data_IF_808440762047
#
_entry.id   IF_808440762047
#
_cell.length_a   1.000
_cell.length_b   1.000
_cell.length_c   1.000
_cell.angle_alpha   90.00
_cell.angle_beta   90.00
_cell.angle_gamma   90.00
#
_symmetry.space_group_name_H-M   'P 1'
#
loop_
_entity.id
_entity.type
_entity.pdbx_description
1 polymer ?
#
# COMPACT_ATOMS: atom_id res chain seq x y z
N UNK A 1 -23.52 8.07 6.17
CA UNK A 1 -22.37 7.48 5.40
C UNK A 1 -22.50 6.18 4.99
N UNK A 2 -22.09 5.92 3.66
CA UNK A 2 -22.45 4.87 2.95
C UNK A 2 -21.12 3.91 2.85
N UNK A 3 -21.21 2.81 3.26
CA UNK A 3 -19.66 2.03 3.05
C UNK A 3 -19.84 0.80 1.46
N UNK A 4 -19.03 1.43 0.93
CA UNK A 4 -18.44 0.64 -0.05
C UNK A 4 -17.15 -0.44 -0.52
N UNK A 5 -17.83 -1.85 0.03
CA UNK A 5 -16.76 -2.70 0.10
C UNK A 5 -16.17 -3.15 -1.49
N UNK A 6 -14.73 -2.58 -1.60
CA UNK A 6 -14.28 -3.44 -2.68
C UNK A 6 -12.58 -4.18 -2.49
N UNK A 7 -12.81 -5.20 -3.33
CA UNK A 7 -11.24 -5.73 -3.16
C UNK A 7 -10.98 -6.11 -4.97
N UNK A 8 -9.74 -6.39 -5.29
CA UNK A 8 -9.43 -5.98 -6.08
C UNK A 8 -7.46 -7.11 -5.95
N UNK A 9 -7.16 -8.26 -6.79
CA UNK A 9 -6.22 -9.28 -7.08
C UNK A 9 -5.57 -9.08 -8.03
N UNK A 10 -3.89 -8.64 -8.16
CA UNK A 10 -3.33 -8.36 -9.50
C UNK A 10 -2.10 -9.09 -9.33
N UNK A 11 -1.64 -9.82 -10.41
CA UNK A 11 -0.43 -10.68 -9.92
C UNK A 11 1.04 -9.45 -9.48
N UNK A 12 1.30 -10.23 -9.16
CA UNK A 12 2.81 -9.05 -8.62
C UNK A 12 3.78 -9.68 -9.53
N UNK A 13 3.95 -10.88 -9.92
CA UNK A 13 5.25 -11.33 -11.15
C UNK A 13 4.94 -11.74 -11.86
N UNK A 14 5.05 -11.00 -13.38
CA UNK A 14 5.10 -11.41 -14.46
C UNK A 14 5.67 -12.49 -15.11
N UNK A 15 4.70 -13.51 -16.09
CA UNK A 15 5.76 -14.36 -16.47
C UNK A 15 7.05 -14.18 -17.43
N UNK A 16 7.44 -12.96 -17.87
CA UNK A 16 8.61 -12.64 -18.01
C UNK A 16 9.37 -11.35 -17.54
N UNK A 17 9.13 -11.57 -16.32
CA UNK A 17 10.00 -10.41 -15.42
C UNK A 17 11.62 -10.89 -15.09
N UNK A 18 12.07 -9.74 -15.21
CA UNK A 18 13.81 -10.44 -14.86
C UNK A 18 14.00 -10.34 -13.16
N UNK A 19 13.14 -9.70 -12.60
CA UNK A 19 13.26 -9.70 -11.44
C UNK A 19 11.93 -10.05 -10.34
N UNK A 20 11.96 -11.13 -9.96
CA UNK A 20 10.92 -11.75 -9.06
C UNK A 20 10.83 -11.14 -7.40
N UNK A 21 9.80 -10.23 -7.47
CA UNK A 21 9.83 -10.10 -6.40
C UNK A 21 9.18 -10.96 -5.09
N UNK A 22 10.01 -11.30 -4.19
CA UNK A 22 9.63 -11.89 -2.76
C UNK A 22 8.49 -11.75 -1.82
N UNK A 23 7.72 -12.49 -0.96
CA UNK A 23 6.72 -12.04 0.06
C UNK A 23 6.76 -10.44 0.76
N UNK A 24 8.69 -11.25 1.04
CA UNK A 24 9.11 -10.26 2.23
C UNK A 24 9.42 -8.88 1.39
N UNK A 25 9.75 -8.96 0.56
CA UNK A 25 9.97 -7.88 -0.77
C UNK A 25 9.01 -6.59 -0.71
N UNK A 26 8.03 -7.32 -1.33
CA UNK A 26 6.64 -6.79 -1.28
C UNK A 26 5.66 -6.37 -0.46
N UNK A 27 6.05 -6.89 0.83
CA UNK A 27 5.96 -6.43 1.63
C UNK A 27 6.59 -5.33 2.60
N UNK A 28 7.88 -5.06 2.74
CA UNK A 28 8.74 -4.57 2.79
C UNK A 28 8.07 -2.92 2.31
N UNK A 29 7.66 -2.84 1.00
CA UNK A 29 7.52 -1.88 -0.07
C UNK A 29 6.11 -1.40 0.18
N UNK A 30 5.40 -2.47 0.36
CA UNK A 30 3.90 -1.81 0.99
C UNK A 30 4.16 -0.98 2.13
N UNK A 31 5.28 -1.60 3.03
CA UNK A 31 4.96 -0.85 4.40
C UNK A 31 5.71 0.68 4.00
N UNK A 32 6.65 0.82 3.43
CA UNK A 32 7.25 1.39 2.88
C UNK A 32 6.59 2.47 2.19
N UNK A 33 5.66 2.46 1.27
CA UNK A 33 4.70 2.95 0.39
C UNK A 33 3.60 3.96 1.33
N UNK A 34 2.89 3.16 2.77
CA UNK A 34 2.54 3.79 3.70
C UNK A 34 3.61 5.00 4.51
N UNK A 35 4.31 5.25 4.43
CA UNK A 35 5.45 6.15 5.13
C UNK A 35 5.61 7.34 3.19
N UNK A 36 6.43 6.96 2.75
CA UNK A 36 6.73 7.36 1.44
C UNK A 36 6.08 7.10 0.24
N UNK A 37 4.69 7.67 0.10
CA UNK A 37 3.88 7.52 -0.68
C UNK A 37 4.20 7.65 -1.98
N UNK A 38 4.97 9.05 -1.96
CA UNK A 38 5.35 9.98 -3.76
C UNK A 38 7.12 8.88 -4.14
N UNK A 39 7.24 8.15 -3.59
CA UNK A 39 8.06 6.95 -4.39
C UNK A 39 7.04 6.57 -5.53
N UNK A 40 6.07 6.12 -4.87
CA UNK A 40 4.94 5.01 -5.41
C UNK A 40 3.83 5.51 -6.40
N UNK A 41 3.78 6.93 -6.30
CA UNK A 41 2.62 7.47 -6.74
C UNK A 41 2.84 8.84 -7.44
N UNK A 42 3.10 8.57 -8.37
CA UNK A 42 3.72 10.27 -8.94
C UNK A 42 2.90 11.91 -8.53
N UNK A 43 1.53 11.62 -8.15
CA UNK A 43 0.98 12.81 -7.69
C UNK A 43 1.14 13.41 -6.42
N UNK A 44 1.64 12.11 -5.72
CA UNK A 44 2.20 12.68 -4.14
C UNK A 44 3.52 13.31 -3.89
N UNK A 45 3.63 14.98 -4.06
CA UNK A 45 4.88 15.19 -4.02
C UNK A 45 5.46 15.12 -2.35
N UNK A 46 4.77 15.52 -1.63
CA UNK A 46 5.28 15.39 -0.20
C UNK A 46 4.51 14.48 1.02
N UNK A 47 5.17 14.05 2.17
CA UNK A 47 4.64 13.03 3.14
C UNK A 47 4.91 13.35 4.20
N UNK A 48 3.88 14.02 5.57
CA UNK A 48 4.66 14.13 6.62
C UNK A 48 3.68 12.87 7.22
N UNK A 49 4.83 11.80 8.20
CA UNK A 49 4.08 10.65 8.76
C UNK A 49 3.76 12.00 10.74
N UNK A 50 2.45 11.87 10.78
CA UNK A 50 2.24 12.04 12.34
C UNK A 50 2.10 10.96 13.06
N UNK A 51 1.80 10.35 13.11
CA UNK A 51 2.19 8.67 13.86
C UNK A 51 1.81 7.41 13.56
N UNK A 52 3.19 6.64 14.01
CA UNK A 52 2.70 5.50 13.51
C UNK A 52 2.85 4.13 14.58
N UNK A 53 1.81 3.64 14.82
CA UNK A 53 2.01 3.21 16.01
C UNK A 53 0.63 1.75 15.83
N UNK A 54 0.99 0.81 16.48
CA UNK A 54 -0.21 -0.56 15.78
C UNK A 54 -0.26 -0.94 15.21
N UNK A 55 0.39 -0.98 14.04
CA UNK A 55 0.29 -1.38 12.51
C UNK A 55 -0.66 0.32 11.85
N UNK A 56 -1.54 1.37 12.44
CA UNK A 56 -1.93 2.19 11.91
C UNK A 56 -0.81 3.44 11.99
N UNK A 57 -1.07 4.01 10.45
CA UNK A 57 -0.12 5.42 10.82
C UNK A 57 -1.14 5.80 9.67
N UNK A 58 -1.01 7.53 10.31
CA UNK A 58 -1.63 9.20 10.32
C UNK A 58 -0.68 9.76 9.69
N UNK A 59 -1.22 10.36 8.62
CA UNK A 59 -0.11 10.88 7.74
C UNK A 59 -0.79 12.09 6.74
N UNK A 60 -0.34 12.96 6.17
CA UNK A 60 -0.78 14.17 5.58
C UNK A 60 0.26 14.52 4.64
N UNK A 61 -0.24 14.24 3.21
CA UNK A 61 0.35 14.57 2.11
C UNK A 61 -0.41 15.34 1.04
N UNK A 62 0.91 15.79 0.86
CA UNK A 62 1.05 17.02 -0.65
C UNK A 62 0.52 16.18 -1.81
N UNK A 63 -0.57 16.61 -2.82
CA UNK A 63 -1.03 16.42 -3.79
C UNK A 63 -0.61 17.78 -4.82
N UNK A 64 0.35 17.59 -5.95
CA UNK A 64 0.55 18.40 -7.00
C UNK A 64 -0.24 18.03 -8.20
N UNK A 65 -0.94 18.93 -8.59
CA UNK A 65 -1.78 18.81 -9.68
C UNK A 65 -1.46 19.70 -11.05
N UNK A 66 -0.04 19.77 -10.97
CA UNK A 66 0.18 20.60 -12.07
C UNK A 66 -0.03 21.87 -12.40
N UNK A 67 -0.91 22.35 -13.06
CA UNK A 67 -1.29 23.63 -13.44
C UNK A 67 -2.36 24.13 -12.10
N UNK A 68 -2.88 23.55 -11.82
CA UNK A 68 -3.70 23.29 -10.64
C UNK A 68 -3.68 23.57 -9.15
N UNK A 69 -2.53 23.33 -8.86
CA UNK A 69 -1.63 23.56 -7.86
C UNK A 69 -1.48 22.15 -6.94
N UNK A 70 -1.17 22.73 -5.42
CA UNK A 70 -0.98 21.55 -4.71
C UNK A 70 -2.51 21.93 -3.78
N UNK A 71 -2.52 20.62 -3.17
CA UNK A 71 -3.61 19.96 -2.07
C UNK A 71 -3.20 19.32 -0.83
N UNK A 72 -3.73 19.26 0.14
CA UNK A 72 -3.14 18.47 1.58
C UNK A 72 -4.09 17.13 1.15
N UNK A 73 -3.76 16.01 1.61
CA UNK A 73 -5.15 15.23 2.00
C UNK A 73 -4.23 14.56 3.43
N UNK A 74 -5.12 14.64 4.24
CA UNK A 74 -5.03 13.61 5.57
C UNK A 74 -5.31 12.24 5.60
N UNK A 75 -4.58 11.06 6.17
CA UNK A 75 -5.20 9.37 5.68
C UNK A 75 -4.57 8.90 7.42
N UNK A 76 -5.60 8.44 7.45
CA UNK A 76 -5.32 7.30 8.61
C UNK A 76 -5.36 6.15 7.42
N UNK A 77 -4.07 5.19 7.78
CA UNK A 77 -4.02 3.54 7.21
C UNK A 77 -3.28 2.96 7.85
N UNK A 78 -4.29 1.79 7.29
CA UNK A 78 -4.24 0.36 8.26
C UNK A 78 -3.39 -0.47 7.70
N UNK A 79 -2.42 -1.38 8.20
CA UNK A 79 -1.76 -1.99 7.44
C UNK A 79 -2.11 -3.22 8.47
N UNK A 80 -2.08 -4.86 7.56
CA UNK A 80 -2.83 -5.80 8.06
C UNK A 80 -1.50 -6.83 7.64
N UNK A 81 -0.28 -7.19 7.86
CA UNK A 81 0.62 -7.85 7.63
C UNK A 81 0.60 -9.26 8.02
N UNK A 82 0.66 -9.84 8.76
CA UNK A 82 0.20 -11.14 9.00
C UNK A 82 -0.97 -11.90 9.56
N UNK A 83 -1.48 -11.28 8.68
CA UNK A 83 -3.35 -11.84 8.81
C UNK A 83 -3.75 -12.75 7.63
N UNK A 84 -2.98 -14.01 7.95
CA UNK A 84 -3.07 -15.27 7.26
C UNK A 84 -5.22 -15.33 7.24
N UNK A 85 -5.74 -15.32 6.06
CA UNK A 85 -7.06 -16.25 6.02
C UNK A 85 -6.61 -17.43 5.69
N UNK A 86 -7.06 -17.92 6.45
CA UNK A 86 -7.08 -18.85 6.29
C UNK A 86 -8.49 -19.36 5.52
N UNK A 87 -8.42 -19.59 4.19
CA UNK A 87 -9.46 -19.78 3.48
C UNK A 87 -9.51 -21.68 3.89
N UNK A 88 -10.51 -21.82 4.64
CA UNK A 88 -11.00 -23.35 4.88
C UNK A 88 -11.04 -23.92 3.66
N UNK A 89 -10.73 -25.03 3.06
CA UNK A 89 -10.76 -25.11 2.26
C UNK A 89 -10.16 -24.79 0.65
N UNK A 90 -9.00 -24.97 0.70
CA UNK A 90 -8.15 -25.87 -0.37
C UNK A 90 -6.88 -25.43 -0.20
N UNK A 91 -5.99 -26.24 0.19
CA UNK A 91 -4.47 -26.35 -0.21
C UNK A 91 -3.43 -25.99 -2.01
N UNK A 92 -2.71 -25.17 -1.87
CA UNK A 92 -1.75 -25.26 -3.16
C UNK A 92 -0.81 -24.74 -2.25
N UNK A 93 0.20 -24.93 -1.45
CA UNK A 93 1.81 -25.04 -2.34
C UNK A 93 2.76 -25.77 -1.28
N UNK A 94 3.28 -26.74 -1.73
CA UNK A 94 4.31 -27.51 -1.44
C UNK A 94 5.57 -27.60 -2.82
N UNK A 95 6.51 -26.87 -2.19
CA UNK A 95 7.63 -26.87 -3.42
C UNK A 95 8.93 -26.12 -2.64
#
# INVERSE_FOLDING_TARGET
MVRVYGAGTIPVNGPKDSSILTRDQLWKALQRKLRRPEEYVPIHSDCTVHSDENNVVKREVELNFGKWGKRHMQETVVSHGDLWVWLNDWFLWKE
#
